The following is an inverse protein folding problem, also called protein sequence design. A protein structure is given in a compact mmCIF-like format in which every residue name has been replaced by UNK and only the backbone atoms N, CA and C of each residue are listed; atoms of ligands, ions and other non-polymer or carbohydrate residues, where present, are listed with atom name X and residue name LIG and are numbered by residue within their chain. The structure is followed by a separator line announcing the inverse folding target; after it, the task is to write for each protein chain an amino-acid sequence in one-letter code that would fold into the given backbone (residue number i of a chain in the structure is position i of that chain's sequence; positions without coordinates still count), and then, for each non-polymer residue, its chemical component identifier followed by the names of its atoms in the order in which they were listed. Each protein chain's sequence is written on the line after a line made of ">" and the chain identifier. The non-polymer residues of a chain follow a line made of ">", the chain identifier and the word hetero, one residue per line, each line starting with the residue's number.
data_IF_515297136384
#
_entry.id   IF_515297136384
#
_cell.length_a   1.000
_cell.length_b   1.000
_cell.length_c   1.000
_cell.angle_alpha   90.00
_cell.angle_beta   90.00
_cell.angle_gamma   90.00
#
_symmetry.space_group_name_H-M   'P 1'
#
loop_
_entity.id
_entity.type
_entity.pdbx_description
1 polymer ?
#
# COMPACT_ATOMS: atom_id res chain seq x y z
N UNK A 1 5.55 -7.83 1.03
CA UNK A 1 5.46 -7.30 -0.53
C UNK A 1 5.73 -5.95 -0.97
N UNK A 2 5.69 -4.63 -0.12
CA UNK A 2 6.07 -3.19 -0.58
C UNK A 2 7.77 -3.72 -0.93
N UNK A 3 8.18 -3.61 0.35
CA UNK A 3 9.58 -3.80 0.17
C UNK A 3 10.45 -4.28 -0.52
N UNK A 4 9.84 -6.10 -0.82
CA UNK A 4 10.67 -6.96 -2.10
C UNK A 4 10.08 -5.90 -3.52
N UNK A 5 9.30 -5.45 -3.53
CA UNK A 5 8.69 -4.80 -4.86
C UNK A 5 10.12 -3.75 -5.14
N UNK A 6 10.25 -2.90 -3.74
CA UNK A 6 11.37 -1.69 -4.10
C UNK A 6 12.65 -2.35 -4.14
N UNK A 7 12.90 -3.27 -3.51
CA UNK A 7 14.15 -4.21 -3.63
C UNK A 7 14.43 -4.35 -5.41
N UNK A 8 13.54 -5.07 -5.82
CA UNK A 8 13.60 -5.54 -7.22
C UNK A 8 13.58 -3.85 -7.75
N UNK A 9 12.30 -2.72 -7.91
CA UNK A 9 13.10 -1.87 -8.08
C UNK A 9 14.52 -1.38 -8.20
N UNK A 10 15.16 -1.52 -7.50
CA UNK A 10 16.46 -1.22 -6.86
C UNK A 10 17.69 -1.72 -8.08
N UNK A 11 17.01 -2.83 -8.38
CA UNK A 11 18.02 -4.00 -9.41
C UNK A 11 17.99 -3.39 -10.77
N UNK A 12 17.21 -2.38 -11.74
CA UNK A 12 16.37 -2.40 -12.50
C UNK A 12 17.30 -1.49 -13.76
N UNK A 13 18.29 -1.77 -14.21
CA UNK A 13 19.47 -1.66 -15.09
C UNK A 13 18.68 -1.17 -16.43
N UNK A 14 17.54 -2.22 -16.47
CA UNK A 14 17.25 -1.79 -17.89
C UNK A 14 15.25 -1.62 -18.13
N UNK A 15 14.87 -0.84 -17.01
CA UNK A 15 13.24 -0.53 -17.18
C UNK A 15 12.38 -1.35 -17.38
N UNK A 16 12.74 -2.76 -17.44
CA UNK A 16 11.92 -3.90 -17.35
C UNK A 16 10.43 -4.12 -16.19
N UNK A 17 9.46 -3.98 -16.23
CA UNK A 17 8.57 -4.45 -15.13
C UNK A 17 9.17 -5.26 -14.34
N UNK A 18 8.13 -4.95 -12.89
CA UNK A 18 8.30 -5.69 -11.60
C UNK A 18 8.27 -6.90 -12.49
N UNK A 19 7.14 -7.75 -12.22
CA UNK A 19 6.74 -8.88 -13.07
C UNK A 19 7.86 -9.37 -13.37
N UNK A 20 8.65 -9.44 -14.55
CA UNK A 20 9.88 -9.56 -14.92
C UNK A 20 11.10 -9.62 -14.31
N UNK A 21 11.07 -8.92 -13.41
CA UNK A 21 12.26 -8.66 -12.66
C UNK A 21 12.26 -10.03 -11.49
N UNK A 22 10.73 -10.18 -10.61
CA UNK A 22 10.47 -11.33 -10.03
C UNK A 22 10.56 -12.53 -10.53
N UNK A 23 10.61 -12.45 -12.20
CA UNK A 23 10.43 -13.96 -12.40
C UNK A 23 11.95 -14.36 -12.82
N UNK A 24 12.99 -13.48 -13.41
CA UNK A 24 14.60 -13.38 -13.55
C UNK A 24 14.90 -14.07 -12.17
N UNK A 25 14.29 -13.02 -11.23
CA UNK A 25 15.60 -13.15 -10.19
C UNK A 25 14.94 -13.97 -9.06
N UNK A 26 13.70 -14.43 -9.20
CA UNK A 26 12.95 -15.00 -7.19
C UNK A 26 12.46 -15.99 -7.77
N UNK A 27 11.77 -15.96 -9.18
CA UNK A 27 10.67 -17.53 -9.11
C UNK A 27 11.29 -18.50 -9.44
N UNK A 28 11.96 -18.80 -9.43
CA UNK A 28 12.68 -20.10 -9.53
C UNK A 28 14.03 -20.20 -8.47
N UNK A 29 14.41 -18.90 -7.92
CA UNK A 29 15.20 -19.63 -6.51
C UNK A 29 14.92 -20.50 -5.53
N UNK A 30 15.93 -21.78 -5.20
CA UNK A 30 15.13 -22.30 -4.49
C UNK A 30 14.94 -22.32 -2.89
N UNK A 31 15.70 -21.27 -2.61
CA UNK A 31 15.73 -20.75 -1.06
C UNK A 31 14.48 -20.37 -0.94
N UNK A 32 14.02 -19.82 -1.96
CA UNK A 32 12.94 -18.64 -1.94
C UNK A 32 11.66 -19.57 -2.08
N UNK A 33 11.38 -20.67 -3.05
CA UNK A 33 10.78 -21.78 -3.29
C UNK A 33 10.60 -22.57 -1.70
N UNK A 34 11.73 -22.96 -1.39
CA UNK A 34 11.64 -23.82 0.08
C UNK A 34 11.99 -22.88 1.02
N UNK A 35 11.19 -22.80 2.48
CA UNK A 35 11.17 -21.40 3.55
C UNK A 35 12.54 -21.67 3.89
N UNK A 36 13.42 -21.29 3.69
CA UNK A 36 15.17 -21.23 4.29
C UNK A 36 15.49 -20.34 4.63
N UNK A 37 15.81 -20.14 6.03
CA UNK A 37 16.55 -19.18 6.78
C UNK A 37 17.98 -19.04 7.22
N UNK A 38 18.96 -18.86 6.90
CA UNK A 38 19.97 -19.20 7.30
C UNK A 38 20.69 -20.35 7.24
N UNK A 39 19.90 -21.51 6.04
CA UNK A 39 19.95 -22.64 6.01
C UNK A 39 19.26 -23.75 6.54
N UNK A 40 17.77 -23.54 7.65
CA UNK A 40 17.48 -23.96 8.18
C UNK A 40 15.92 -23.89 7.80
N UNK A 41 15.15 -24.75 7.72
CA UNK A 41 13.94 -24.70 7.11
C UNK A 41 12.98 -24.05 8.18
N UNK A 42 12.47 -22.93 7.46
CA UNK A 42 11.26 -22.36 8.16
C UNK A 42 9.94 -22.24 7.91
N UNK A 43 9.36 -23.31 7.24
CA UNK A 43 8.11 -23.69 6.51
C UNK A 43 7.29 -23.39 7.80
N UNK A 44 7.41 -24.28 9.13
CA UNK A 44 6.33 -24.28 10.19
C UNK A 44 5.93 -22.84 11.02
N UNK A 45 7.60 -21.90 10.87
CA UNK A 45 7.17 -20.74 12.06
C UNK A 45 6.39 -19.87 10.35
N UNK A 46 6.68 -19.62 9.63
CA UNK A 46 6.27 -19.09 8.23
C UNK A 46 4.31 -19.47 8.38
N UNK A 47 4.05 -20.77 8.16
CA UNK A 47 2.84 -21.42 8.44
C UNK A 47 1.57 -21.01 9.65
N UNK A 48 2.39 -20.81 10.43
CA UNK A 48 2.09 -20.46 12.19
C UNK A 48 1.52 -19.08 11.99
N UNK A 49 2.31 -18.11 11.26
CA UNK A 49 2.06 -16.82 11.43
C UNK A 49 1.18 -16.33 9.99
N UNK A 50 1.28 -16.87 9.13
CA UNK A 50 0.94 -16.49 7.89
C UNK A 50 -0.27 -17.05 7.52
N UNK A 51 -0.31 -18.62 7.64
CA UNK A 51 -1.11 -19.75 7.00
C UNK A 51 -0.15 -19.78 5.69
N UNK A 52 0.73 -19.71 5.35
CA UNK A 52 1.27 -20.13 4.14
C UNK A 52 2.36 -21.40 4.45
N UNK A 53 2.55 -22.12 3.31
CA UNK A 53 4.17 -23.00 4.01
C UNK A 53 5.30 -22.71 3.43
N UNK A 54 5.20 -21.55 2.20
CA UNK A 54 6.67 -21.41 1.62
C UNK A 54 5.91 -19.68 1.09
N UNK A 55 7.44 -18.95 0.75
CA UNK A 55 7.39 -17.58 0.72
C UNK A 55 6.56 -17.59 -1.47
N UNK A 56 7.02 -18.53 -1.98
CA UNK A 56 6.51 -18.53 -3.39
C UNK A 56 4.43 -19.01 -3.38
N UNK A 57 4.21 -19.63 -2.34
CA UNK A 57 2.89 -19.27 -2.21
C UNK A 57 2.12 -18.17 -1.69
N UNK A 58 2.69 -17.22 -0.67
CA UNK A 58 2.44 -16.23 -0.62
C UNK A 58 1.98 -15.21 -2.37
N UNK A 59 3.63 -15.10 -2.26
CA UNK A 59 3.53 -14.49 -3.95
C UNK A 59 2.41 -14.73 -5.07
N UNK A 60 2.52 -15.93 -5.21
CA UNK A 60 1.85 -16.30 -6.08
C UNK A 60 -0.41 -15.91 -5.58
N UNK A 61 -0.45 -15.87 -4.48
CA UNK A 61 -1.59 -15.62 -3.65
C UNK A 61 -1.83 -13.69 -3.98
N UNK A 62 -0.30 -13.22 -3.83
CA UNK A 62 -0.46 -11.39 -4.55
C UNK A 62 0.59 -10.97 -5.29
N UNK A 63 0.35 -11.68 -6.62
CA UNK A 63 1.13 -11.28 -7.32
C UNK A 63 0.83 -10.37 -8.19
N UNK A 64 -0.44 -9.85 -8.07
CA UNK A 64 -0.79 -8.77 -8.68
C UNK A 64 -0.45 -7.72 -7.71
N UNK A 65 0.17 -7.79 -6.79
CA UNK A 65 0.98 -6.54 -6.71
C UNK A 65 2.58 -6.50 -7.27
N UNK A 66 3.22 -6.76 -8.14
CA UNK A 66 3.78 -6.81 -9.04
C UNK A 66 3.31 -6.02 -10.34
N UNK A 67 1.89 -5.49 -10.34
CA UNK A 67 1.54 -5.01 -11.48
C UNK A 67 1.79 -3.26 -11.31
N UNK A 68 2.14 -3.09 -9.91
CA UNK A 68 2.33 -1.08 -9.58
C UNK A 68 3.69 -1.01 -10.77
N UNK A 69 3.33 0.08 -10.96
CA UNK A 69 4.16 0.86 -11.36
C UNK A 69 5.36 1.48 -10.46
N UNK A 70 7.05 1.04 -10.86
CA UNK A 70 8.17 1.53 -10.17
C UNK A 70 8.22 2.34 -9.20
N UNK A 71 7.76 3.61 -10.19
CA UNK A 71 7.33 5.32 -9.47
C UNK A 71 6.81 4.94 -8.39
N UNK A 72 5.64 4.19 -8.42
CA UNK A 72 3.96 4.37 -7.24
C UNK A 72 5.16 3.59 -5.71
N UNK A 73 5.83 2.28 -6.75
CA UNK A 73 5.83 1.25 -5.64
C UNK A 73 7.11 1.92 -4.22
N UNK A 74 8.00 2.42 -5.06
CA UNK A 74 9.04 3.78 -4.45
C UNK A 74 7.80 4.84 -3.23
N UNK A 75 7.58 5.50 -3.69
CA UNK A 75 6.49 6.50 -3.39
C UNK A 75 5.83 5.80 -2.31
N UNK A 76 5.25 4.57 -2.08
CA UNK A 76 4.36 4.19 -1.14
C UNK A 76 5.87 3.18 -0.36
N UNK A 77 6.85 2.91 -0.80
CA UNK A 77 8.24 2.06 0.15
C UNK A 77 8.60 3.45 1.03
N UNK A 78 8.74 4.63 0.60
CA UNK A 78 8.77 6.09 1.32
C UNK A 78 7.94 5.98 2.35
N UNK A 79 6.68 6.07 2.21
CA UNK A 79 5.51 6.35 2.93
C UNK A 79 5.88 5.06 4.28
N UNK A 80 5.27 4.02 3.72
CA UNK A 80 5.84 2.59 4.76
C UNK A 80 6.80 2.93 5.42
N UNK A 81 8.01 3.33 5.38
CA UNK A 81 9.43 3.94 6.23
C UNK A 81 8.96 4.36 6.88
N UNK A 82 8.45 5.84 6.40
CA UNK A 82 7.99 6.88 8.08
C UNK A 82 6.91 6.90 8.91
N UNK A 83 5.66 5.49 8.52
CA UNK A 83 5.33 4.79 9.11
C UNK A 83 5.94 3.73 9.96
N UNK A 84 6.45 2.99 10.15
CA UNK A 84 7.31 2.40 10.37
C UNK A 84 8.15 3.03 11.55
N UNK A 85 8.48 4.03 11.64
CA UNK A 85 9.36 5.19 12.39
C UNK A 85 8.33 6.04 13.30
N UNK A 86 7.03 5.51 12.96
CA UNK A 86 5.93 6.19 14.16
C UNK A 86 5.73 5.42 15.24
N UNK A 87 5.97 5.99 16.63
CA UNK A 87 6.04 5.14 17.66
C UNK A 87 5.11 4.36 18.01
N UNK A 88 4.81 3.11 18.35
CA UNK A 88 3.77 1.75 17.97
C UNK A 88 3.22 1.88 19.61
N UNK A 89 4.12 2.27 20.69
CA UNK A 89 3.34 2.52 22.41
C UNK A 89 3.89 3.88 22.51
N UNK A 90 3.14 4.75 22.48
CA UNK A 90 2.97 5.99 23.63
C UNK A 90 2.87 5.16 24.73
N UNK A 91 3.54 4.78 25.62
CA UNK A 91 3.32 5.07 27.46
C UNK A 91 3.65 6.21 27.52
N UNK A 92 2.11 6.64 28.18
CA UNK A 92 2.23 8.40 28.52
C UNK A 92 1.94 8.98 27.68
N UNK A 93 1.14 10.17 28.08
CA UNK A 93 -0.15 11.03 27.60
C UNK A 93 0.36 11.95 26.36
N UNK A 94 -0.32 12.20 25.37
CA UNK A 94 -0.21 13.06 24.36
C UNK A 94 0.82 13.27 23.77
N UNK A 95 1.05 11.83 22.39
CA UNK A 95 2.12 12.60 21.29
C UNK A 95 2.15 14.10 20.75
N UNK A 96 2.67 14.84 21.65
CA UNK A 96 3.63 16.02 20.48
C UNK A 96 5.28 15.92 20.60
N UNK A 97 5.28 14.92 19.96
CA UNK A 97 6.44 14.59 19.44
C UNK A 97 6.16 15.39 17.69
N UNK A 98 6.90 16.13 17.94
CA UNK A 98 7.31 16.71 16.92
C UNK A 98 8.20 16.54 15.72
N UNK A 99 8.62 15.52 15.89
CA UNK A 99 9.26 14.54 14.89
C UNK A 99 8.07 13.75 14.21
N UNK A 100 7.17 13.13 14.54
CA UNK A 100 5.92 12.25 14.11
C UNK A 100 4.88 13.48 13.34
N UNK A 101 4.69 14.65 13.62
CA UNK A 101 4.68 15.55 12.95
C UNK A 101 4.60 15.61 11.78
N UNK A 102 6.51 15.47 11.95
CA UNK A 102 7.46 16.19 10.68
C UNK A 102 7.17 14.56 9.57
N UNK A 103 7.25 13.29 10.17
CA UNK A 103 6.62 12.13 9.51
C UNK A 103 5.15 12.43 9.14
N UNK A 104 4.33 12.79 9.73
CA UNK A 104 3.07 12.99 9.46
C UNK A 104 2.72 13.43 8.22
N UNK A 105 3.54 15.21 8.32
CA UNK A 105 3.42 15.88 7.29
C UNK A 105 3.65 15.42 5.82
N UNK A 106 5.60 14.47 6.35
CA UNK A 106 6.28 13.91 5.01
C UNK A 106 4.93 12.53 4.08
N UNK A 107 4.49 12.20 4.71
CA UNK A 107 3.67 10.94 4.92
C UNK A 107 2.11 11.46 4.14
N UNK A 108 1.71 12.29 4.59
CA UNK A 108 0.62 13.40 3.49
C UNK A 108 1.44 13.81 2.08
N UNK A 109 2.13 14.26 2.38
CA UNK A 109 3.17 14.34 1.08
C UNK A 109 3.37 13.30 -0.37
N UNK A 110 3.75 12.67 0.67
CA UNK A 110 3.93 11.36 -0.18
C UNK A 110 2.65 10.57 -0.90
N UNK A 111 1.08 10.44 -0.16
CA UNK A 111 0.18 10.60 -0.55
C UNK A 111 -0.36 11.52 -1.66
N UNK A 112 -0.05 12.77 -1.44
CA UNK A 112 -0.22 13.91 -2.79
C UNK A 112 0.79 13.16 -4.08
N UNK A 113 1.77 13.24 -4.23
CA UNK A 113 2.64 12.74 -5.16
C UNK A 113 1.84 11.68 -5.67
N UNK A 114 1.69 10.37 -4.81
CA UNK A 114 1.00 9.47 -5.42
C UNK A 114 -0.37 9.92 -6.29
N UNK A 115 -0.86 10.82 -5.88
CA UNK A 115 -2.03 11.11 -6.40
C UNK A 115 -1.82 12.36 -8.13
N UNK A 116 -1.21 12.98 -7.92
CA UNK A 116 -0.55 13.76 -9.14
C UNK A 116 -0.03 12.55 -9.95
N UNK A 117 0.28 11.72 -9.84
CA UNK A 117 0.71 10.80 -11.06
C UNK A 117 -0.22 9.96 -11.34
N UNK A 118 -1.16 10.93 -12.35
CA UNK A 118 -1.99 10.16 -13.00
C UNK A 118 -1.60 8.98 -13.87
N UNK A 119 -0.87 8.22 -13.26
CA UNK A 119 -0.80 6.94 -14.01
C UNK A 119 -2.28 6.36 -14.74
N UNK A 120 -2.61 6.15 -15.94
CA UNK A 120 -4.12 5.95 -16.04
C UNK A 120 -4.66 4.91 -15.24
N UNK A 121 -4.43 3.84 -14.84
CA UNK A 121 -4.41 2.56 -14.24
C UNK A 121 -4.28 2.65 -12.94
N UNK A 122 -4.85 3.21 -12.01
CA UNK A 122 -4.86 2.91 -10.47
C UNK A 122 -5.50 1.45 -10.61
N UNK A 123 -5.05 0.44 -10.60
CA UNK A 123 -5.74 -1.08 -10.52
C UNK A 123 -6.10 -1.42 -9.36
N UNK A 124 -6.52 -2.82 -8.94
CA UNK A 124 -7.01 -3.19 -7.47
C UNK A 124 -5.92 -2.99 -6.57
N UNK A 125 -4.83 -3.32 -7.43
CA UNK A 125 -4.01 -3.71 -6.41
C UNK A 125 -2.94 -2.50 -5.69
N UNK A 126 -2.69 -1.59 -6.60
CA UNK A 126 -2.63 0.04 -6.21
C UNK A 126 -3.12 0.52 -5.03
N UNK A 127 -5.04 0.69 -5.33
CA UNK A 127 -5.92 0.60 -4.36
C UNK A 127 -6.29 -0.16 -2.82
N UNK A 128 -5.62 -1.49 -2.72
CA UNK A 128 -5.06 -2.19 -1.70
C UNK A 128 -4.36 -1.96 -0.94
N UNK A 129 -2.73 -1.76 -1.56
CA UNK A 129 -1.68 -0.68 -0.67
C UNK A 129 -1.95 0.58 -0.34
N UNK A 130 -2.39 1.68 -1.04
CA UNK A 130 -3.03 2.95 -0.57
C UNK A 130 -3.97 2.34 0.12
N UNK A 131 -4.78 1.90 0.66
CA UNK A 131 -5.64 0.99 1.51
C UNK A 131 -5.26 0.76 2.78
N UNK A 132 -4.52 0.14 2.77
CA UNK A 132 -3.71 -0.64 3.90
C UNK A 132 -2.71 0.34 4.81
N UNK A 133 -1.88 1.44 3.93
CA UNK A 133 -1.21 2.40 4.28
C UNK A 133 -1.74 3.57 5.21
N UNK A 134 -3.31 3.54 4.40
CA UNK A 134 -4.18 5.04 4.82
C UNK A 134 -4.63 4.16 5.71
N UNK A 135 -4.98 3.05 6.49
CA UNK A 135 -5.75 2.22 7.27
C UNK A 135 -4.84 2.49 8.59
N UNK A 136 -3.66 2.61 7.86
CA UNK A 136 -2.12 2.60 9.70
C UNK A 136 -2.18 3.63 10.02
N UNK A 137 -2.16 4.63 8.82
CA UNK A 137 -1.89 6.28 9.39
C UNK A 137 -2.73 6.46 10.15
N UNK A 138 -4.25 6.35 9.55
CA UNK A 138 -5.50 6.92 10.46
C UNK A 138 -5.72 6.13 12.13
N UNK A 139 -5.28 4.65 12.10
CA UNK A 139 -5.01 4.55 13.51
C UNK A 139 -3.78 5.13 14.54
N UNK A 140 -2.69 5.26 13.65
CA UNK A 140 -1.98 6.24 14.61
C UNK A 140 -2.20 7.38 14.68
N UNK A 141 -2.97 8.38 13.52
CA UNK A 141 -3.73 9.77 13.82
C UNK A 141 -4.71 9.57 14.96
N UNK A 142 -5.32 8.65 15.18
CA UNK A 142 -6.61 8.40 16.14
C UNK A 142 -5.72 8.83 18.05
N UNK A 143 -4.25 8.42 17.84
CA UNK A 143 -3.41 8.39 18.77
C UNK A 143 -3.05 10.20 18.94
N UNK A 144 -3.12 10.61 18.29
CA UNK A 144 -2.63 12.39 17.85
C UNK A 144 -3.33 12.92 16.67
N UNK A 145 -4.17 13.84 17.16
CA UNK A 145 -5.30 14.02 16.48
C UNK A 145 -4.88 15.52 15.69
N UNK A 146 -3.29 16.23 15.89
CA UNK A 146 -2.85 16.91 15.30
C UNK A 146 -2.40 16.79 13.97
N UNK A 147 -2.38 15.38 13.78
CA UNK A 147 -1.72 14.96 12.48
C UNK A 147 -2.79 15.57 11.03
N UNK A 148 -2.07 15.45 9.99
CA UNK A 148 -3.21 16.37 8.35
C UNK A 148 -4.00 15.13 8.10
N UNK A 149 -4.77 15.26 7.54
CA UNK A 149 -5.51 14.16 6.78
C UNK A 149 -4.77 13.70 5.83
N UNK A 150 -4.57 12.96 5.29
CA UNK A 150 -4.42 11.97 3.95
C UNK A 150 -5.87 12.16 3.10
N UNK A 151 -5.11 12.67 1.86
CA UNK A 151 -5.72 13.27 0.25
C UNK A 151 -6.70 11.88 0.39
N UNK A 152 -7.89 11.87 -0.20
CA UNK A 152 -8.56 10.76 -0.82
C UNK A 152 -7.90 10.46 -2.53
N UNK A 153 -7.87 9.01 -2.55
CA UNK A 153 -7.52 8.43 -3.80
C UNK A 153 -8.31 9.35 -4.75
N UNK A 154 -7.27 9.19 -5.71
CA UNK A 154 -8.30 9.99 -7.05
C UNK A 154 -8.13 8.55 -8.13
N UNK A 155 -9.65 7.60 -8.07
CA UNK A 155 -9.44 7.02 -8.88
C UNK A 155 -9.98 7.58 -10.33
N UNK A 156 -9.14 6.93 -11.45
CA UNK A 156 -9.20 7.99 -12.93
C UNK A 156 -10.83 6.65 -12.71
N UNK A 157 -12.26 7.12 -13.41
CA UNK A 157 -13.29 6.58 -13.06
C UNK A 157 -12.86 5.95 -15.05
N UNK A 158 -12.30 4.88 -14.95
CA UNK A 158 -12.85 4.05 -16.11
C UNK A 158 -14.22 3.75 -16.58
N UNK A 159 -15.09 4.09 -17.11
CA UNK A 159 -16.71 4.05 -17.71
C UNK A 159 -16.50 2.57 -17.76
N UNK A 160 -16.62 1.63 -16.90
CA UNK A 160 -16.70 -0.17 -17.12
C UNK A 160 -18.02 0.00 -17.66
N UNK A 161 -18.21 -0.28 -18.71
CA UNK A 161 -19.43 -0.16 -19.57
C UNK A 161 -20.10 -1.81 -18.89
N UNK A 162 -20.71 -1.83 -17.68
CA UNK A 162 -21.28 -2.99 -17.25
C UNK A 162 -21.81 -4.04 -17.91
N UNK A 163 -20.79 -5.20 -17.96
CA UNK A 163 -21.34 -6.50 -18.92
C UNK A 163 -21.70 -7.20 -17.29
N UNK A 164 -23.16 -7.31 -17.12
CA UNK A 164 -24.20 -7.42 -15.82
C UNK A 164 -23.36 -8.85 -14.93
N UNK A 165 -23.02 -8.12 -13.81
CA UNK A 165 -23.06 -9.34 -12.69
C UNK A 165 -22.98 -8.88 -11.69
N UNK A 166 -24.06 -8.99 -10.70
CA UNK A 166 -24.79 -8.56 -9.92
C UNK A 166 -23.97 -8.86 -8.63
N UNK A 167 -23.89 -8.14 -7.71
CA UNK A 167 -23.31 -8.05 -6.49
C UNK A 167 -22.96 -6.95 -5.57
N UNK A 168 -24.47 -6.54 -4.94
CA UNK A 168 -24.83 -5.04 -4.09
C UNK A 168 -23.91 -4.39 -3.82
N UNK A 169 -24.33 -3.19 -4.24
CA UNK A 169 -24.47 -1.92 -3.33
C UNK A 169 -23.25 -1.43 -2.18
N UNK A 170 -22.77 -1.02 -2.43
CA UNK A 170 -22.11 0.76 -1.75
C UNK A 170 -23.03 1.86 -2.45
N UNK A 171 -23.74 2.10 -1.53
CA UNK A 171 -24.66 3.63 -1.73
C UNK A 171 -23.99 4.77 -0.90
N UNK A 172 -23.14 5.96 -1.61
CA UNK A 172 -22.92 6.80 -1.15
C UNK A 172 -23.36 7.89 -1.65
N UNK A 173 -24.72 8.15 -1.01
CA UNK A 173 -25.42 9.43 -1.38
C UNK A 173 -25.08 10.58 -1.08
N UNK A 174 -24.43 11.38 -2.39
CA UNK A 174 -24.23 13.25 -2.55
C UNK A 174 -25.00 14.01 -2.11
N UNK A 175 -26.08 15.02 -1.25
CA UNK A 175 -26.48 16.09 -1.72
C UNK A 175 -26.08 17.05 -1.09
N UNK A 176 -25.62 18.11 -1.28
CA UNK A 176 -24.74 19.38 -1.35
C UNK A 176 -26.15 19.99 -1.16
N UNK A 177 -25.98 21.37 -0.38
CA UNK A 177 -26.93 22.32 0.12
C UNK A 177 -27.27 23.32 -0.83
N UNK A 178 -28.70 22.97 -1.13
CA UNK A 178 -29.06 24.95 -2.06
C UNK A 178 -29.63 25.49 -1.16
N UNK A 179 -29.30 26.74 -0.86
CA UNK A 179 -30.01 28.15 -0.42
C UNK A 179 -30.73 28.36 -1.63
N UNK A 180 -31.74 29.06 -1.64
CA UNK A 180 -32.47 29.95 -1.81
C UNK A 180 -33.24 30.85 -0.86
N UNK A 181 -33.29 31.90 -1.15
CA UNK A 181 -34.26 33.40 -0.60
C UNK A 181 -35.04 33.36 -1.46
N UNK A 182 -36.24 34.30 -0.50
CA UNK A 182 -37.47 34.78 -1.47
C UNK A 182 -38.52 34.60 -0.74
N UNK A 183 -39.67 34.46 0.09
CA UNK A 183 -40.00 36.17 -0.18
C UNK A 183 -40.77 36.04 1.29
#
# INVERSE_FOLDING_TARGET
>A
MIWLNYKLNLKNDEQTNLNNLYTKHIENNENYTNCKSYGKDCSNKLKEKTGYNDFKEIMNKRKDLLSINFEDISKFYEAFKLLCKMPSESNEGNLECTECLEYANNIVGKFKELNENSSATRNTSYSQVWSTLSTDYENFKKKCNSFPSLPSIKTTQYNIQSSDVTSSSFSIMHYNIKRQKNI
#
